data_IF_961049449525
#
_entry.id   IF_961049449525
#
_cell.length_a   1.000
_cell.length_b   1.000
_cell.length_c   1.000
_cell.angle_alpha   90.00
_cell.angle_beta   90.00
_cell.angle_gamma   90.00
#
_symmetry.space_group_name_H-M   'P 1'
#
loop_
_entity.id
_entity.type
_entity.pdbx_description
1 polymer ?
#
# COMPACT_ATOMS: atom_id res chain seq x y z
N UNK A 1 63.73 -16.26 -2.77
CA UNK A 1 62.63 -15.44 -3.21
C UNK A 1 61.27 -15.67 -2.06
N UNK A 2 60.71 -15.49 -1.30
CA UNK A 2 59.50 -16.07 -1.02
C UNK A 2 58.56 -14.86 -1.62
N UNK A 3 57.83 -15.75 -2.76
CA UNK A 3 56.72 -15.35 -3.32
C UNK A 3 55.56 -15.00 -1.78
N UNK A 4 54.90 -13.76 -1.99
CA UNK A 4 53.89 -13.26 -0.81
C UNK A 4 52.40 -13.97 -1.84
N UNK A 5 52.10 -15.09 -1.22
CA UNK A 5 51.10 -15.60 -1.56
C UNK A 5 49.31 -14.39 -1.06
N UNK A 6 49.90 -13.60 -0.98
CA UNK A 6 49.10 -12.08 -0.21
C UNK A 6 48.62 -11.37 -1.40
N UNK A 7 49.99 -11.09 -2.25
CA UNK A 7 49.92 -10.67 -3.63
C UNK A 7 49.26 -11.32 -4.89
N UNK A 8 48.86 -12.55 -4.80
CA UNK A 8 48.44 -13.37 -5.59
C UNK A 8 47.03 -13.37 -5.50
N UNK A 9 46.56 -13.18 -4.45
CA UNK A 9 45.23 -13.18 -3.79
C UNK A 9 44.20 -12.21 -4.18
N UNK A 10 45.10 -11.09 -4.52
CA UNK A 10 44.60 -9.66 -4.82
C UNK A 10 44.26 -9.61 -6.31
N UNK A 11 45.31 -9.61 -7.22
CA UNK A 11 45.34 -9.60 -8.47
C UNK A 11 44.37 -11.00 -9.08
N UNK A 12 43.68 -12.08 -8.57
CA UNK A 12 42.41 -12.84 -8.50
C UNK A 12 41.41 -12.33 -8.18
N UNK A 13 41.07 -10.84 -7.79
CA UNK A 13 39.82 -10.78 -7.09
C UNK A 13 39.41 -9.66 -8.46
N UNK A 14 40.28 -9.06 -9.16
CA UNK A 14 39.92 -8.23 -10.97
C UNK A 14 40.45 -8.83 -11.60
N UNK A 15 40.18 -10.30 -11.93
CA UNK A 15 40.61 -10.64 -13.19
C UNK A 15 38.89 -10.93 -13.39
N UNK A 16 38.91 -9.84 -15.15
CA UNK A 16 38.25 -10.33 -16.00
C UNK A 16 37.75 -11.46 -16.42
N UNK A 17 36.68 -12.18 -16.96
CA UNK A 17 36.12 -13.07 -17.82
C UNK A 17 37.58 -13.43 -18.64
N UNK A 18 37.70 -12.10 -19.67
CA UNK A 18 38.56 -12.50 -20.97
C UNK A 18 39.72 -12.73 -20.77
N UNK A 19 40.38 -12.54 -19.52
CA UNK A 19 41.96 -12.77 -18.98
C UNK A 19 41.80 -14.07 -18.22
N UNK A 20 40.86 -15.34 -18.48
CA UNK A 20 41.13 -16.34 -18.23
C UNK A 20 41.84 -17.12 -18.67
N UNK A 21 41.61 -16.95 -20.19
CA UNK A 21 42.05 -18.01 -20.87
C UNK A 21 43.93 -17.47 -21.40
N UNK A 22 43.87 -16.70 -20.91
CA UNK A 22 45.56 -16.16 -20.43
C UNK A 22 46.57 -16.64 -19.57
N UNK A 23 45.88 -16.50 -18.35
CA UNK A 23 46.18 -16.78 -17.16
C UNK A 23 45.79 -18.05 -16.65
N UNK A 24 45.06 -18.90 -17.06
CA UNK A 24 45.15 -20.49 -16.62
C UNK A 24 45.99 -21.24 -17.56
N UNK A 25 46.48 -20.60 -18.44
CA UNK A 25 48.02 -21.57 -18.72
C UNK A 25 49.34 -21.27 -18.31
N UNK A 26 49.06 -19.84 -18.23
CA UNK A 26 50.32 -19.51 -17.46
C UNK A 26 50.26 -19.69 -15.39
N UNK A 27 48.92 -19.61 -15.22
CA UNK A 27 49.21 -20.60 -13.91
C UNK A 27 49.36 -21.73 -13.74
N UNK A 28 48.90 -22.89 -14.61
CA UNK A 28 49.49 -24.06 -14.98
C UNK A 28 50.47 -24.14 -15.15
N UNK A 29 51.61 -23.28 -16.00
CA UNK A 29 53.07 -23.81 -15.88
C UNK A 29 53.94 -22.86 -14.79
N UNK A 30 53.25 -22.03 -14.17
CA UNK A 30 53.98 -21.52 -12.42
C UNK A 30 53.42 -22.67 -11.51
N UNK A 31 52.35 -23.18 -11.63
CA UNK A 31 52.18 -24.08 -10.49
C UNK A 31 53.37 -25.48 -10.66
N UNK A 32 53.13 -26.17 -11.77
CA UNK A 32 54.26 -26.59 -12.63
C UNK A 32 56.00 -26.40 -12.52
N UNK A 33 56.37 -24.96 -12.35
CA UNK A 33 57.28 -25.06 -12.04
C UNK A 33 57.80 -24.69 -10.80
N UNK A 34 56.59 -24.61 -9.50
CA UNK A 34 57.12 -24.31 -8.38
C UNK A 34 56.93 -25.46 -7.34
N UNK A 35 56.54 -26.77 -7.67
CA UNK A 35 56.54 -27.52 -7.38
C UNK A 35 55.30 -27.67 -6.00
N UNK A 36 54.62 -26.63 -6.39
CA UNK A 36 53.50 -26.74 -4.82
C UNK A 36 52.56 -27.38 -5.35
N UNK A 37 51.89 -28.55 -4.73
CA UNK A 37 50.64 -29.34 -5.00
C UNK A 37 49.80 -28.59 -4.63
N UNK A 38 49.22 -27.94 -5.16
CA UNK A 38 47.88 -27.00 -4.91
C UNK A 38 47.00 -28.26 -4.07
N UNK A 39 46.25 -28.57 -3.15
CA UNK A 39 45.33 -29.38 -2.68
C UNK A 39 43.89 -29.08 -3.38
N UNK A 40 43.64 -29.90 -3.79
CA UNK A 40 41.74 -30.49 -4.41
C UNK A 40 41.33 -29.70 -3.83
N UNK A 41 41.04 -29.46 -2.10
CA UNK A 41 40.04 -28.50 -1.61
C UNK A 41 40.72 -26.97 -1.68
N UNK A 42 41.92 -26.24 -2.19
CA UNK A 42 42.21 -24.91 -2.65
C UNK A 42 41.79 -25.14 -3.80
N UNK A 43 42.07 -26.32 -4.74
CA UNK A 43 41.54 -25.68 -6.64
C UNK A 43 40.40 -25.68 -6.51
N UNK A 44 39.14 -26.82 -5.43
CA UNK A 44 37.84 -26.36 -5.66
C UNK A 44 37.47 -25.04 -4.71
N UNK A 45 37.98 -24.07 -3.75
CA UNK A 45 37.29 -23.49 -3.01
C UNK A 45 37.99 -21.74 -3.94
N UNK A 46 38.84 -21.85 -4.85
CA UNK A 46 39.29 -21.32 -6.33
C UNK A 46 38.15 -21.16 -6.85
N UNK A 47 38.05 -22.59 -7.60
CA UNK A 47 36.86 -22.52 -8.45
C UNK A 47 35.42 -21.63 -8.27
N UNK A 48 35.08 -22.30 -6.92
CA UNK A 48 33.90 -21.84 -6.85
C UNK A 48 33.82 -20.12 -6.91
N UNK A 49 35.17 -19.33 -6.12
CA UNK A 49 34.81 -17.78 -6.67
C UNK A 49 35.19 -17.36 -7.87
N UNK A 50 36.05 -17.90 -8.95
CA UNK A 50 35.76 -17.79 -9.97
C UNK A 50 33.99 -17.97 -10.54
N UNK A 51 33.65 -19.25 -10.62
CA UNK A 51 32.65 -19.55 -10.67
C UNK A 51 31.30 -18.09 -10.28
N UNK A 52 31.46 -17.77 -8.89
CA UNK A 52 30.63 -17.11 -8.56
C UNK A 52 31.04 -15.67 -9.28
N UNK A 53 32.07 -14.98 -9.06
CA UNK A 53 32.21 -14.28 -10.02
C UNK A 53 31.79 -13.93 -11.45
N UNK A 54 32.42 -14.66 -12.09
CA UNK A 54 31.44 -15.34 -13.64
C UNK A 54 30.23 -15.50 -13.44
N UNK A 55 29.42 -15.79 -13.04
CA UNK A 55 28.09 -15.58 -12.88
C UNK A 55 27.30 -14.59 -12.30
N UNK A 56 28.13 -13.64 -11.45
CA UNK A 56 27.45 -11.97 -11.57
C UNK A 56 27.47 -11.34 -12.47
N UNK A 57 28.63 -11.01 -13.75
CA UNK A 57 28.82 -10.93 -14.35
C UNK A 57 28.39 -11.21 -15.51
N UNK A 58 27.89 -12.96 -15.77
CA UNK A 58 26.57 -13.28 -16.62
C UNK A 58 25.53 -12.61 -16.47
N UNK A 59 24.87 -12.50 -14.82
CA UNK A 59 23.42 -12.44 -14.82
C UNK A 59 22.92 -10.64 -15.10
N UNK A 60 24.56 -9.72 -14.88
CA UNK A 60 24.19 -8.38 -14.38
C UNK A 60 23.65 -7.67 -15.34
N UNK A 61 23.13 -8.01 -16.59
CA UNK A 61 22.56 -7.42 -18.10
C UNK A 61 21.00 -8.26 -17.83
N UNK A 62 20.65 -8.89 -17.02
CA UNK A 62 19.48 -9.83 -16.97
C UNK A 62 19.63 -11.16 -18.33
N UNK A 63 20.60 -11.11 -19.12
CA UNK A 63 20.04 -11.44 -20.94
C UNK A 63 21.13 -13.04 -20.40
N UNK A 64 20.93 -14.44 -20.21
CA UNK A 64 21.05 -15.51 -20.24
C UNK A 64 21.28 -15.76 -21.43
N UNK A 65 22.56 -16.08 -22.66
CA UNK A 65 23.21 -16.18 -23.31
C UNK A 65 23.79 -17.72 -23.26
N UNK A 66 23.79 -18.58 -24.62
CA UNK A 66 24.10 -19.69 -24.52
C UNK A 66 25.88 -19.42 -24.50
N UNK A 67 26.60 -18.50 -25.01
CA UNK A 67 27.69 -18.35 -24.35
C UNK A 67 28.10 -18.23 -23.15
N UNK A 68 27.26 -17.59 -22.55
CA UNK A 68 27.53 -17.59 -21.13
C UNK A 68 27.06 -18.22 -20.20
N UNK A 69 26.16 -19.16 -20.72
CA UNK A 69 25.85 -20.96 -19.82
C UNK A 69 27.23 -21.46 -20.07
N UNK A 70 27.78 -21.53 -21.56
CA UNK A 70 28.78 -22.83 -22.09
C UNK A 70 30.25 -22.20 -21.24
N UNK A 71 30.23 -20.87 -20.63
CA UNK A 71 31.43 -20.33 -19.87
C UNK A 71 31.36 -20.99 -18.14
N UNK A 72 30.04 -20.96 -17.91
CA UNK A 72 30.45 -21.11 -17.01
C UNK A 72 30.18 -22.80 -16.67
N UNK A 73 29.80 -23.26 -17.69
CA UNK A 73 29.96 -25.16 -17.63
C UNK A 73 31.41 -25.10 -17.95
N UNK A 74 32.32 -24.68 -18.74
CA UNK A 74 33.73 -24.84 -18.67
C UNK A 74 34.16 -24.65 -17.37
N UNK A 75 34.28 -23.54 -16.57
CA UNK A 75 34.51 -23.52 -15.00
C UNK A 75 34.28 -23.91 -14.26
N UNK A 76 32.93 -24.77 -14.36
CA UNK A 76 32.47 -26.15 -13.62
C UNK A 76 33.53 -27.31 -13.75
N UNK A 77 33.35 -28.01 -15.09
CA UNK A 77 34.09 -28.65 -15.65
C UNK A 77 36.03 -29.12 -15.19
N UNK A 78 36.19 -27.67 -15.45
CA UNK A 78 37.70 -27.36 -15.39
C UNK A 78 37.99 -27.49 -13.51
N UNK A 79 37.17 -26.84 -12.67
CA UNK A 79 38.02 -27.25 -11.36
C UNK A 79 36.99 -28.51 -10.64
N UNK A 80 36.12 -28.99 -11.42
CA UNK A 80 35.36 -30.15 -10.83
C UNK A 80 34.74 -30.24 -9.76
N UNK A 81 33.73 -28.28 -9.53
CA UNK A 81 33.04 -28.25 -9.07
C UNK A 81 31.58 -29.20 -9.22
N UNK A 82 31.05 -29.98 -7.77
CA UNK A 82 30.01 -30.26 -7.61
C UNK A 82 28.95 -29.55 -7.55
N UNK A 83 27.16 -30.25 -8.18
CA UNK A 83 26.34 -29.39 -8.57
C UNK A 83 25.85 -28.99 -6.90
N UNK A 84 26.22 -29.10 -6.47
CA UNK A 84 25.79 -28.92 -5.35
C UNK A 84 26.84 -27.62 -4.67
N UNK A 85 28.10 -27.73 -5.01
CA UNK A 85 28.53 -26.39 -4.92
C UNK A 85 28.63 -25.29 -5.67
N UNK A 86 27.83 -25.46 -7.17
CA UNK A 86 26.91 -24.99 -8.27
C UNK A 86 25.78 -24.55 -7.47
N UNK A 87 24.60 -24.78 -7.14
CA UNK A 87 23.89 -24.47 -6.29
C UNK A 87 24.06 -23.33 -5.18
N UNK A 88 24.48 -23.74 -4.24
CA UNK A 88 25.23 -22.75 -3.13
C UNK A 88 25.27 -21.32 -3.57
N UNK A 89 26.48 -21.47 -4.73
CA UNK A 89 26.67 -20.01 -5.23
C UNK A 89 25.71 -19.63 -6.13
N UNK A 90 24.35 -20.15 -6.65
CA UNK A 90 23.61 -19.64 -7.26
C UNK A 90 22.88 -19.01 -6.25
N UNK A 91 22.47 -19.73 -5.03
CA UNK A 91 21.35 -19.52 -3.89
C UNK A 91 21.64 -18.44 -3.53
N UNK A 92 23.15 -17.84 -3.37
CA UNK A 92 23.67 -16.45 -2.65
C UNK A 92 23.18 -15.41 -3.71
N UNK A 93 22.71 -15.18 -4.66
CA UNK A 93 22.43 -14.12 -5.50
C UNK A 93 21.04 -14.57 -5.89
N UNK A 94 20.49 -15.50 -5.97
CA UNK A 94 19.49 -15.51 -6.57
C UNK A 94 18.17 -14.75 -6.24
N UNK A 95 17.62 -14.34 -5.15
CA UNK A 95 16.76 -13.16 -4.17
C UNK A 95 17.18 -12.44 -4.96
N UNK A 96 18.29 -11.75 -4.59
CA UNK A 96 18.46 -10.57 -5.13
C UNK A 96 18.81 -9.94 -6.82
N UNK A 97 19.30 -11.09 -7.78
CA UNK A 97 19.01 -11.06 -8.66
C UNK A 97 17.66 -11.21 -9.50
N UNK A 98 16.34 -12.28 -8.93
CA UNK A 98 14.84 -12.20 -8.92
C UNK A 98 14.62 -11.15 -9.13
N UNK A 99 14.78 -10.35 -7.67
CA UNK A 99 14.22 -9.08 -7.23
C UNK A 99 14.32 -7.80 -7.78
N UNK A 100 15.87 -7.47 -8.36
CA UNK A 100 16.25 -6.50 -9.14
C UNK A 100 16.17 -6.77 -10.78
N UNK A 101 16.11 -7.75 -11.14
CA UNK A 101 14.81 -8.43 -12.46
C UNK A 101 13.55 -7.67 -12.18
N UNK A 102 12.65 -8.33 -11.64
CA UNK A 102 11.52 -7.62 -11.34
C UNK A 102 11.35 -6.27 -11.33
N UNK A 103 12.12 -5.58 -10.56
CA UNK A 103 11.85 -4.66 -10.40
C UNK A 103 12.11 -3.97 -11.58
N UNK A 104 13.63 -3.86 -12.48
CA UNK A 104 13.74 -3.51 -13.80
C UNK A 104 12.41 -4.00 -14.63
N UNK A 105 11.78 -4.73 -14.74
CA UNK A 105 10.68 -5.49 -16.00
C UNK A 105 9.63 -4.44 -15.50
N UNK A 106 9.38 -3.82 -14.25
CA UNK A 106 8.06 -2.68 -13.69
C UNK A 106 8.64 -1.53 -13.62
N UNK A 107 9.91 -0.94 -14.41
CA UNK A 107 10.46 0.65 -14.84
C UNK A 107 9.09 1.28 -15.42
N UNK A 108 8.68 0.74 -16.63
CA UNK A 108 7.40 1.02 -17.15
C UNK A 108 6.03 0.71 -16.57
N UNK A 109 5.76 0.45 -15.55
CA UNK A 109 4.43 -0.17 -15.02
C UNK A 109 3.67 -0.92 -15.77
N UNK A 110 4.71 -1.66 -16.81
CA UNK A 110 4.29 -3.02 -17.97
C UNK A 110 4.71 -4.07 -17.18
N UNK A 111 3.86 -5.17 -17.45
CA UNK A 111 4.74 -6.39 -17.30
C UNK A 111 4.33 -7.47 -18.74
N UNK A 112 5.67 -7.20 -19.79
CA UNK A 112 5.07 -7.99 -21.17
C UNK A 112 5.09 -9.34 -20.64
N UNK A 113 4.96 -10.26 -21.89
CA UNK A 113 5.00 -11.73 -21.51
C UNK A 113 6.38 -12.02 -21.82
N UNK A 114 7.06 -11.09 -22.90
CA UNK A 114 8.56 -11.34 -22.97
C UNK A 114 9.48 -11.50 -21.44
N UNK A 115 9.04 -9.59 -20.65
CA UNK A 115 9.30 -9.90 -19.24
C UNK A 115 9.30 -11.25 -18.34
N UNK A 116 7.77 -11.29 -18.47
CA UNK A 116 7.43 -12.62 -17.40
C UNK A 116 8.05 -13.69 -17.75
N UNK A 117 8.46 -14.33 -18.71
CA UNK A 117 9.33 -15.10 -19.47
C UNK A 117 10.73 -15.41 -19.20
N UNK A 118 11.21 -13.94 -18.89
CA UNK A 118 12.43 -13.28 -18.55
C UNK A 118 12.71 -13.96 -17.31
N UNK A 119 11.99 -13.76 -16.24
CA UNK A 119 11.68 -13.30 -15.14
C UNK A 119 11.92 -15.34 -14.69
N UNK A 120 10.86 -15.90 -15.51
CA UNK A 120 10.79 -17.41 -15.24
C UNK A 120 12.35 -18.22 -15.81
N UNK A 121 12.55 -17.86 -16.90
CA UNK A 121 13.85 -18.46 -17.31
C UNK A 121 14.94 -18.01 -16.47
N UNK A 122 15.20 -16.78 -15.76
CA UNK A 122 15.92 -16.45 -15.14
C UNK A 122 15.88 -17.62 -13.25
N UNK A 123 14.93 -17.50 -12.75
CA UNK A 123 14.63 -18.09 -11.36
C UNK A 123 14.85 -19.68 -11.75
N UNK A 124 14.46 -20.33 -12.97
CA UNK A 124 14.86 -21.55 -13.02
C UNK A 124 16.78 -21.82 -13.47
N UNK A 125 17.38 -20.81 -13.99
CA UNK A 125 18.64 -20.91 -14.22
C UNK A 125 19.40 -20.71 -12.98
N UNK A 126 18.93 -20.34 -11.97
CA UNK A 126 19.44 -19.88 -10.29
C UNK A 126 19.21 -21.13 -9.39
N UNK A 127 17.83 -21.89 -9.85
CA UNK A 127 17.26 -22.52 -8.66
C UNK A 127 16.47 -21.97 -8.63
N UNK A 128 16.03 -21.09 -8.55
CA UNK A 128 15.34 -20.04 -7.19
C UNK A 128 13.38 -21.03 -7.47
N UNK A 129 12.69 -20.77 -6.49
CA UNK A 129 11.54 -21.37 -6.44
C UNK A 129 10.90 -20.15 -7.32
N UNK A 130 9.64 -21.60 -7.60
CA UNK A 130 9.23 -20.24 -8.52
C UNK A 130 7.62 -19.60 -7.79
N UNK A 131 7.22 -20.24 -6.86
CA UNK A 131 6.61 -19.84 -5.90
C UNK A 131 6.98 -18.26 -4.94
N UNK A 132 8.44 -18.11 -4.93
CA UNK A 132 8.84 -16.87 -4.12
C UNK A 132 9.07 -15.83 -5.10
N UNK A 133 9.51 -16.53 -6.30
CA UNK A 133 9.88 -15.36 -7.42
C UNK A 133 8.06 -14.57 -8.08
N UNK A 134 7.01 -15.29 -7.73
CA UNK A 134 5.93 -15.33 -7.72
C UNK A 134 5.72 -14.32 -6.79
N UNK A 135 5.57 -14.34 -4.98
CA UNK A 135 5.56 -13.59 -4.51
C UNK A 135 6.33 -12.43 -4.65
N UNK A 136 7.06 -12.36 -5.09
CA UNK A 136 8.37 -11.04 -5.12
C UNK A 136 7.36 -10.18 -6.19
N UNK A 137 7.24 -10.82 -7.50
CA UNK A 137 6.58 -10.02 -8.61
C UNK A 137 5.33 -9.21 -8.23
N UNK A 138 4.05 -10.61 -7.37
CA UNK A 138 2.96 -9.98 -6.79
C UNK A 138 3.45 -8.37 -5.70
N UNK A 139 4.35 -8.60 -4.68
CA UNK A 139 4.81 -7.95 -3.63
C UNK A 139 4.72 -6.25 -4.60
N UNK A 140 5.89 -6.47 -5.68
CA UNK A 140 6.21 -5.38 -6.20
C UNK A 140 5.21 -4.73 -7.31
N UNK A 141 4.25 -5.45 -7.96
CA UNK A 141 3.15 -5.04 -8.36
C UNK A 141 1.93 -4.51 -7.46
N UNK A 142 1.76 -4.83 -6.43
CA UNK A 142 0.69 -4.56 -5.68
C UNK A 142 1.29 -2.96 -5.15
N UNK A 143 2.69 -2.97 -4.56
CA UNK A 143 3.22 -1.50 -3.92
C UNK A 143 3.01 -0.88 -5.28
N UNK A 144 2.97 -0.97 -6.59
CA UNK A 144 3.19 -0.30 -7.85
C UNK A 144 1.92 0.45 -7.90
N UNK A 145 0.81 -0.58 -7.55
CA UNK A 145 -0.69 -0.43 -8.51
C UNK A 145 -1.29 0.45 -6.87
N UNK A 146 -0.98 0.15 -5.59
CA UNK A 146 -1.28 1.16 -4.73
C UNK A 146 -0.69 2.85 -4.71
N UNK A 147 0.82 2.94 -4.95
CA UNK A 147 1.15 4.11 -5.41
C UNK A 147 0.35 4.95 -6.79
N UNK A 148 -0.10 4.25 -7.91
CA UNK A 148 -0.93 4.54 -8.82
C UNK A 148 -2.44 5.22 -8.09
N UNK A 149 -3.11 4.17 -7.18
CA UNK A 149 -4.15 4.44 -6.74
C UNK A 149 -4.41 5.46 -5.87
N UNK A 150 -2.93 5.61 -5.47
CA UNK A 150 -3.09 7.02 -4.07
C UNK A 150 -3.08 8.49 -4.85
N UNK A 151 -2.71 8.05 -5.97
CA UNK A 151 -1.92 9.47 -7.17
C UNK A 151 -3.76 9.86 -7.45
N UNK A 152 -3.84 8.87 -8.01
CA UNK A 152 -5.54 9.11 -9.03
C UNK A 152 -6.54 9.29 -8.29
N UNK A 153 -6.71 8.99 -6.84
CA UNK A 153 -7.80 9.20 -5.39
C UNK A 153 -7.22 10.69 -4.48
N UNK A 154 -6.06 11.53 -5.11
CA UNK A 154 -5.01 12.46 -4.17
C UNK A 154 -6.53 13.86 -3.95
N UNK A 155 -7.24 13.86 -5.12
CA UNK A 155 -8.16 14.72 -5.06
C UNK A 155 -9.22 14.37 -4.42
N UNK A 156 -9.62 12.94 -4.33
CA UNK A 156 -10.71 12.20 -2.95
C UNK A 156 -12.00 12.76 -4.16
N UNK A 157 -11.44 12.85 -5.02
CA UNK A 157 -12.45 12.33 -6.48
C UNK A 157 -12.02 11.06 -7.61
N UNK A 158 -13.30 10.08 -7.85
CA UNK A 158 -12.83 8.96 -8.87
C UNK A 158 -13.67 9.25 -10.24
N UNK A 159 -13.15 10.07 -11.04
CA UNK A 159 -13.90 9.68 -12.65
C UNK A 159 -14.14 8.66 -12.96
N UNK A 160 -15.23 8.24 -13.89
CA UNK A 160 -15.28 6.82 -14.46
C UNK A 160 -13.52 7.05 -15.57
N UNK A 161 -12.81 8.18 -16.00
CA UNK A 161 -11.51 8.01 -16.87
C UNK A 161 -10.99 7.29 -16.03
N UNK A 162 -10.80 8.02 -14.02
CA UNK A 162 -9.66 7.12 -13.48
C UNK A 162 -9.50 5.77 -12.99
N UNK A 163 -11.52 5.51 -13.13
CA UNK A 163 -11.65 4.35 -12.81
C UNK A 163 -10.97 3.14 -14.00
N UNK A 164 -11.50 3.70 -15.25
CA UNK A 164 -10.94 2.93 -16.65
C UNK A 164 -9.42 3.15 -16.40
N UNK A 165 -8.58 3.64 -15.91
CA UNK A 165 -7.30 3.93 -15.61
C UNK A 165 -6.62 2.74 -14.58
N UNK A 166 -7.29 2.76 -13.50
CA UNK A 166 -7.03 2.08 -12.71
C UNK A 166 -7.22 0.06 -13.30
N UNK A 167 -8.41 0.04 -13.60
CA UNK A 167 -9.00 -0.92 -14.25
C UNK A 167 -7.52 -1.41 -15.25
N UNK A 168 -7.20 -0.90 -16.16
CA UNK A 168 -6.24 -1.00 -17.46
C UNK A 168 -4.39 -1.05 -16.96
N UNK A 169 -4.83 -0.20 -15.48
CA UNK A 169 -3.41 -0.88 -14.19
C UNK A 169 -2.78 -1.60 -14.14
N UNK A 170 -4.37 -2.29 -13.72
CA UNK A 170 -3.90 -3.92 -12.72
C UNK A 170 -4.12 -4.83 -14.08
N UNK A 171 -4.28 -4.67 -15.16
CA UNK A 171 -3.97 -5.65 -16.31
C UNK A 171 -2.84 -5.65 -16.97
N UNK A 172 -1.74 -3.89 -16.71
CA UNK A 172 -0.82 -3.81 -17.45
C UNK A 172 0.39 -4.48 -15.93
N UNK A 173 -0.08 -4.42 -15.08
CA UNK A 173 1.19 -4.67 -13.98
C UNK A 173 0.20 -6.31 -14.02
N UNK A 174 -0.34 -7.36 -14.78
CA UNK A 174 -0.90 -8.11 -14.54
C UNK A 174 -1.16 -8.78 -13.35
N UNK A 175 -2.19 -7.50 -12.40
CA UNK A 175 -2.30 -8.30 -11.09
C UNK A 175 -4.00 -9.28 -11.30
N UNK A 176 -3.80 -10.45 -10.77
CA UNK A 176 -5.60 -10.81 -11.32
C UNK A 176 -6.61 -10.16 -9.88
N UNK A 177 -7.88 -10.29 -10.77
CA UNK A 177 -8.98 -9.21 -10.06
C UNK A 177 -9.03 -10.07 -8.35
N UNK A 178 -9.14 -10.98 -7.89
CA UNK A 178 -9.13 -11.59 -6.58
C UNK A 178 -8.10 -11.41 -5.75
N UNK A 179 -6.62 -11.32 -6.01
CA UNK A 179 -5.79 -10.74 -5.47
C UNK A 179 -5.90 -9.26 -5.38
N UNK A 180 -6.40 -8.39 -6.38
CA UNK A 180 -6.87 -6.98 -5.61
C UNK A 180 -7.52 -7.13 -4.28
N UNK A 181 -8.62 -7.97 -4.58
CA UNK A 181 -9.74 -7.45 -3.59
C UNK A 181 -9.14 -8.44 -1.95
N UNK A 182 -8.18 -8.94 -1.80
CA UNK A 182 -7.60 -9.73 -1.03
C UNK A 182 -6.87 -8.70 -0.55
N UNK A 183 -6.10 -7.72 -1.04
CA UNK A 183 -4.73 -7.09 -1.03
C UNK A 183 -5.66 -5.25 -0.68
N UNK A 184 -7.05 -5.43 -0.87
CA UNK A 184 -7.24 -3.91 -0.67
C UNK A 184 -7.98 -3.93 0.64
N UNK A 185 -7.42 -2.83 1.56
CA UNK A 185 -7.98 -3.33 3.06
C UNK A 185 -9.73 -2.25 2.70
N UNK A 186 -10.25 -2.90 3.80
CA UNK A 186 -11.74 -2.20 3.44
C UNK A 186 -11.76 -1.04 3.81
N UNK A 187 -10.71 0.26 4.42
CA UNK A 187 -10.27 1.04 4.74
C UNK A 187 -10.38 1.90 3.01
N UNK A 188 -9.32 1.29 2.29
CA UNK A 188 -8.97 1.68 0.68
C UNK A 188 -10.14 1.47 -0.04
N UNK A 189 -11.38 0.39 0.50
CA UNK A 189 -12.28 -0.19 -0.37
C UNK A 189 -13.09 1.23 0.41
N UNK A 190 -13.62 1.72 0.73
CA UNK A 190 -14.41 2.43 1.31
C UNK A 190 -14.18 4.04 0.77
N UNK A 191 -12.82 4.53 0.98
CA UNK A 191 -12.11 5.53 0.42
C UNK A 191 -12.46 5.68 -1.31
N UNK A 192 -12.40 4.69 -2.00
CA UNK A 192 -12.53 4.57 -3.23
C UNK A 192 -14.35 4.55 -3.28
N UNK A 193 -15.04 3.91 -2.49
CA UNK A 193 -16.89 4.28 -3.03
C UNK A 193 -16.81 6.07 -2.60
N UNK A 194 -16.19 6.38 -1.52
CA UNK A 194 -16.73 7.60 -1.27
C UNK A 194 -16.13 8.77 -2.23
N UNK A 195 -14.72 8.12 -2.85
CA UNK A 195 -14.57 9.40 -4.19
C UNK A 195 -14.94 9.37 -5.26
N UNK A 196 -15.84 7.73 -5.56
CA UNK A 196 -16.66 7.82 -6.67
C UNK A 196 -18.01 8.78 -6.28
N UNK A 197 -18.28 7.78 -5.22
CA UNK A 197 -19.72 8.90 -4.63
C UNK A 197 -19.38 10.64 -4.89
N UNK A 198 -18.20 11.16 -4.21
CA UNK A 198 -18.33 12.77 -4.63
C UNK A 198 -17.80 13.21 -5.83
N UNK A 199 -17.61 12.22 -6.83
CA UNK A 199 -17.32 12.60 -7.81
C UNK A 199 -18.63 12.60 -8.73
N UNK A 200 -19.75 11.56 -8.63
CA UNK A 200 -21.35 11.34 -8.90
C UNK A 200 -21.86 12.61 -8.12
N UNK A 201 -21.49 13.37 -6.93
CA UNK A 201 -22.36 14.53 -6.24
C UNK A 201 -21.72 15.46 -7.46
N UNK A 202 -20.75 15.76 -7.27
CA UNK A 202 -20.30 17.09 -8.41
C UNK A 202 -20.81 17.17 -9.95
N UNK A 203 -21.20 16.14 -10.48
CA UNK A 203 -21.91 16.10 -11.86
C UNK A 203 -23.61 16.16 -11.59
N UNK A 204 -23.88 15.84 -10.65
CA UNK A 204 -25.60 15.92 -10.36
C UNK A 204 -26.00 14.42 -10.55
N UNK A 205 -25.11 13.15 -10.79
CA UNK A 205 -25.04 11.79 -10.32
C UNK A 205 -25.61 11.57 -9.07
N UNK A 206 -26.99 11.62 -8.66
CA UNK A 206 -27.58 11.29 -7.50
C UNK A 206 -27.59 9.92 -7.02
N UNK A 207 -27.18 8.86 -6.13
CA UNK A 207 -26.98 7.40 -6.08
C UNK A 207 -28.64 7.31 -5.89
N UNK A 208 -29.29 6.94 -6.22
CA UNK A 208 -31.14 6.29 -6.04
C UNK A 208 -30.89 5.00 -5.02
N UNK A 209 -31.85 5.66 -3.74
CA UNK A 209 -32.13 4.35 -2.79
C UNK A 209 -33.06 4.03 -2.99
N UNK A 210 -33.65 2.64 -3.14
CA UNK A 210 -34.27 1.73 -3.33
C UNK A 210 -35.08 1.37 -2.40
N UNK A 211 -36.24 1.36 -1.75
CA UNK A 211 -37.52 1.23 -0.75
C UNK A 211 -36.96 2.15 0.65
N UNK A 212 -37.11 2.94 0.28
CA UNK A 212 -36.66 3.72 1.47
C UNK A 212 -37.60 4.07 2.06
N UNK A 213 -37.74 3.90 3.80
CA UNK A 213 -38.97 3.62 5.14
C UNK A 213 -39.80 4.93 5.02
N UNK A 214 -39.88 5.51 4.40
CA UNK A 214 -40.77 6.92 3.61
C UNK A 214 -41.23 6.80 2.63
N UNK A 215 -43.09 7.54 2.83
CA UNK A 215 -43.60 7.54 1.43
C UNK A 215 -43.26 8.00 0.63
N UNK A 216 -42.55 7.43 -0.99
CA UNK A 216 -42.42 8.20 -1.94
C UNK A 216 -43.89 9.18 -2.85
N UNK A 217 -43.54 10.34 -3.36
CA UNK A 217 -44.47 10.92 -4.23
C UNK A 217 -44.24 10.09 -5.84
N UNK A 218 -45.57 10.34 -6.44
CA UNK A 218 -45.26 9.14 -8.00
C UNK A 218 -43.56 9.50 -9.00
N UNK A 219 -43.20 10.57 -8.74
CA UNK A 219 -41.95 11.07 -9.56
C UNK A 219 -41.08 11.10 -8.47
N UNK A 220 -40.80 10.48 -7.21
CA UNK A 220 -40.22 11.28 -6.10
C UNK A 220 -38.90 9.94 -6.21
N UNK A 221 -37.71 10.18 -6.12
CA UNK A 221 -36.63 9.74 -5.68
C UNK A 221 -36.08 9.89 -4.73
N UNK A 222 -35.37 8.77 -3.88
CA UNK A 222 -34.46 9.55 -2.62
C UNK A 222 -33.37 8.99 -3.19
N UNK A 223 -32.13 9.77 -2.80
CA UNK A 223 -31.13 9.66 -3.28
C UNK A 223 -30.38 9.79 -1.93
N UNK A 224 -30.39 9.98 -0.89
CA UNK A 224 -30.00 9.68 0.49
C UNK A 224 -30.94 9.29 2.15
N UNK A 225 -30.42 7.92 2.53
CA UNK A 225 -30.74 7.59 3.88
C UNK A 225 -29.57 7.52 5.24
N UNK A 226 -29.89 8.45 5.77
CA UNK A 226 -28.99 8.26 6.60
C UNK A 226 -28.94 8.36 8.32
N UNK A 227 -28.97 7.47 8.89
CA UNK A 227 -28.61 7.91 10.49
C UNK A 227 -28.47 9.22 11.18
N UNK A 228 -29.26 10.12 11.55
CA UNK A 228 -29.00 11.34 12.15
C UNK A 228 -29.40 11.78 13.49
N UNK A 229 -29.54 12.97 13.91
CA UNK A 229 -29.58 13.06 15.42
C UNK A 229 -29.98 14.65 15.21
N UNK A 230 -31.63 14.84 14.90
CA UNK A 230 -32.04 16.38 15.54
C UNK A 230 -31.64 17.01 16.41
N UNK A 231 -30.89 17.48 16.71
CA UNK A 231 -30.62 18.58 18.01
C UNK A 231 -31.36 20.04 17.81
N UNK A 232 -32.31 20.08 18.91
CA UNK A 232 -33.08 21.44 19.48
C UNK A 232 -32.45 22.01 20.60
N UNK A 233 -32.45 23.36 20.54
CA UNK A 233 -32.41 24.08 21.87
C UNK A 233 -33.43 24.82 21.91
N UNK A 234 -34.31 24.21 23.42
CA UNK A 234 -35.16 25.04 23.66
C UNK A 234 -35.16 25.57 24.57
N UNK A 235 -35.64 27.13 24.84
CA UNK A 235 -35.86 27.99 26.02
C UNK A 235 -36.83 27.68 27.09
N UNK A 236 -36.47 26.58 27.90
CA UNK A 236 -37.30 26.36 29.09
C UNK A 236 -38.16 26.95 30.40
N UNK A 237 -38.84 27.20 31.06
CA UNK A 237 -38.41 27.92 32.13
C UNK A 237 -38.34 27.13 33.13
N UNK A 238 -37.27 27.38 34.05
CA UNK A 238 -36.65 27.29 34.71
C UNK A 238 -36.66 27.73 36.38
N UNK A 239 -37.62 28.01 36.23
CA UNK A 239 -38.11 28.74 37.42
C UNK A 239 -38.03 30.07 37.90
N UNK A 240 -38.70 30.51 38.65
CA UNK A 240 -38.72 32.23 38.86
C UNK A 240 -37.23 32.57 39.96
N UNK A 241 -36.12 33.43 39.74
CA UNK A 241 -35.41 33.74 40.57
C UNK A 241 -36.37 34.61 41.28
N UNK A 242 -35.84 34.78 43.07
CA UNK A 242 -36.04 36.24 43.95
C UNK A 242 -35.27 36.82 44.31
N UNK A 243 -35.07 37.98 43.86
CA UNK A 243 -34.71 39.27 43.99
C UNK A 243 -35.24 40.14 45.04
N UNK A 244 -34.52 39.71 46.18
CA UNK A 244 -35.27 40.57 47.81
C UNK A 244 -34.16 42.00 47.73
N UNK A 245 -35.00 42.95 47.56
CA UNK A 245 -33.84 44.46 47.97
C UNK A 245 -34.88 44.88 49.11
N UNK A 246 -33.86 45.12 50.39
CA UNK A 246 -34.53 45.48 51.54
C UNK A 246 -33.87 45.85 52.57
N UNK A 247 -33.92 46.79 53.40
CA UNK A 247 -33.26 47.09 54.14
C UNK A 247 -33.84 47.07 55.60
N UNK A 248 -32.43 46.15 56.14
CA UNK A 248 -33.12 46.23 57.60
C UNK A 248 -32.47 47.14 58.59
N UNK A 249 -33.48 47.41 59.32
CA UNK A 249 -33.05 48.31 60.50
C UNK A 249 -33.37 47.93 61.94
N UNK A 250 -32.93 48.20 62.79
CA UNK A 250 -32.67 48.02 64.08
C UNK A 250 -33.71 48.80 64.83
N UNK A 251 -34.96 47.93 65.42
CA UNK A 251 -35.80 48.93 65.92
C UNK A 251 -35.81 48.91 67.53
N UNK A 252 -35.22 47.64 68.04
CA UNK A 252 -35.20 47.79 69.69
C UNK A 252 -33.79 46.39 69.97
N UNK A 253 -33.48 46.60 71.27
CA UNK A 253 -32.38 45.55 70.86
C UNK A 253 -33.27 44.15 71.01
N UNK A 254 -32.99 43.34 69.97
CA UNK A 254 -32.98 41.58 69.56
C UNK A 254 -34.46 41.93 68.91
N UNK A 255 -34.63 43.34 67.91
CA UNK A 255 -35.84 43.04 66.81
C UNK A 255 -35.12 43.70 65.77
N UNK A 256 -35.72 43.10 64.43
CA UNK A 256 -35.19 43.88 63.38
C UNK A 256 -36.03 44.02 63.01
N UNK A 257 -36.31 45.18 62.04
CA UNK A 257 -37.49 45.07 61.11
C UNK A 257 -36.63 44.83 59.46
N UNK A 258 -37.57 44.15 58.67
CA UNK A 258 -37.00 44.21 56.74
C UNK A 258 -38.25 45.16 56.34
N UNK A 259 -38.11 46.34 55.92
CA UNK A 259 -38.70 46.90 54.68
C UNK A 259 -38.19 46.60 53.33
N UNK A 260 -38.91 45.40 52.46
CA UNK A 260 -38.44 45.17 51.17
C UNK A 260 -39.50 44.50 50.41
N UNK A 261 -39.33 44.93 49.07
CA UNK A 261 -40.08 43.86 47.73
C UNK A 261 -39.41 43.25 47.28
N UNK A 262 -39.76 41.92 46.85
CA UNK A 262 -39.41 40.76 46.50
C UNK A 262 -39.57 40.97 45.24
N UNK A 263 -38.89 40.92 43.88
CA UNK A 263 -39.57 40.43 42.66
C UNK A 263 -39.10 39.33 41.96
N UNK A 264 -40.25 38.64 41.24
CA UNK A 264 -39.58 37.11 40.75
C UNK A 264 -39.69 37.44 39.61
N UNK A 265 -38.33 37.27 38.96
CA UNK A 265 -38.07 36.77 37.45
C UNK A 265 -38.08 35.74 36.92
N UNK A 266 -38.79 35.41 36.01
CA UNK A 266 -39.16 34.20 35.68
C UNK A 266 -37.54 33.83 34.45
N UNK A 267 -36.47 32.73 34.96
CA UNK A 267 -35.59 32.37 34.19
C UNK A 267 -35.71 31.28 33.56
N UNK A 268 -35.21 31.92 32.32
CA UNK A 268 -35.21 31.28 31.16
C UNK A 268 -33.73 30.04 31.05
N UNK A 269 -33.91 28.73 30.50
CA UNK A 269 -32.43 28.08 30.89
C UNK A 269 -32.63 27.48 29.41
N UNK A 270 -31.47 27.27 28.53
CA UNK A 270 -31.57 26.40 27.17
C UNK A 270 -31.28 25.15 27.53
N UNK A 271 -32.32 24.16 27.15
CA UNK A 271 -32.11 22.97 27.24
C UNK A 271 -32.13 22.09 25.77
N UNK A 272 -31.00 21.74 25.86
CA UNK A 272 -30.72 20.87 24.51
C UNK A 272 -31.45 19.38 24.56
N UNK A 273 -32.60 19.25 23.55
CA UNK A 273 -33.14 17.79 23.20
C UNK A 273 -32.41 17.25 21.91
N UNK A 274 -31.86 15.77 21.98
CA UNK A 274 -31.61 14.89 20.83
C UNK A 274 -32.54 14.42 20.66
N UNK A 275 -32.99 14.27 19.52
CA UNK A 275 -34.02 12.85 18.70
C UNK A 275 -33.10 12.20 17.50
N UNK A 276 -32.83 11.27 18.19
CA UNK A 276 -31.98 10.05 17.07
C UNK A 276 -32.92 9.51 15.88
N UNK A 277 -32.90 9.95 14.56
CA UNK A 277 -34.07 9.41 13.52
C UNK A 277 -32.59 9.14 12.37
N UNK A 278 -33.50 9.11 11.31
CA UNK A 278 -33.13 9.06 9.95
C UNK A 278 -33.84 10.34 8.70
N UNK A 279 -32.96 10.56 8.34
CA UNK A 279 -32.74 11.64 7.74
C UNK A 279 -32.53 11.73 5.66
N UNK A 280 -33.48 11.71 5.39
CA UNK A 280 -33.52 11.38 3.98
C UNK A 280 -33.67 12.37 2.78
N UNK A 281 -33.42 12.51 1.86
CA UNK A 281 -33.10 13.71 0.66
C UNK A 281 -33.50 12.78 -0.13
N UNK A 282 -34.39 14.11 -0.80
CA UNK A 282 -35.25 13.75 -2.52
C UNK A 282 -34.89 14.76 -3.20
N UNK A 283 -35.48 14.40 -4.71
CA UNK A 283 -35.08 15.54 -5.89
C UNK A 283 -36.50 16.43 -5.26
N UNK A 284 -37.24 16.28 -4.17
CA UNK A 284 -38.44 17.19 -3.98
C UNK A 284 -38.47 17.80 -2.32
N UNK A 285 -37.84 17.07 -1.75
CA UNK A 285 -37.49 17.26 0.03
C UNK A 285 -36.89 16.52 0.74
N UNK A 286 -36.38 17.48 1.82
CA UNK A 286 -35.41 16.71 2.57
C UNK A 286 -36.84 16.36 3.91
N UNK A 287 -36.06 14.88 4.35
CA UNK A 287 -37.51 14.07 5.11
C UNK A 287 -36.73 14.12 6.70
N UNK A 288 -36.65 14.06 7.30
CA UNK A 288 -36.45 13.84 9.10
C UNK A 288 -37.39 12.90 9.84
N UNK A 289 -36.86 11.88 10.22
CA UNK A 289 -38.43 10.56 11.11
C UNK A 289 -37.67 10.52 11.59
N UNK A 290 -37.89 10.18 13.15
CA UNK A 290 -37.73 10.38 14.42
C UNK A 290 -38.78 9.49 15.01
N UNK A 291 -39.09 8.33 15.49
CA UNK A 291 -39.81 8.12 16.38
C UNK A 291 -41.51 8.72 17.68
N UNK A 292 -40.92 9.92 17.64
CA UNK A 292 -41.73 10.66 17.68
C UNK A 292 -42.18 12.41 17.54
N UNK A 293 -40.98 12.37 16.18
CA UNK A 293 -40.84 13.93 15.82
C UNK A 293 -39.99 13.89 14.01
N UNK A 294 -40.78 14.27 13.87
CA UNK A 294 -40.87 13.65 12.03
C UNK A 294 -40.86 15.95 11.86
N UNK A 295 -40.39 16.25 10.48
CA UNK A 295 -40.24 17.11 9.77
C UNK A 295 -39.91 16.86 8.16
N UNK A 296 -40.03 18.15 7.35
CA UNK A 296 -40.05 17.89 6.37
C UNK A 296 -40.01 19.11 5.63
N UNK A 297 -38.77 19.64 4.69
CA UNK A 297 -38.49 20.89 4.06
C UNK A 297 -38.62 20.66 2.20
N UNK A 298 -39.54 21.38 1.74
CA UNK A 298 -39.74 21.72 0.50
C UNK A 298 -38.32 21.97 -0.13
N UNK A 299 -37.82 21.75 -1.01
CA UNK A 299 -37.20 22.01 -2.45
C UNK A 299 -38.24 23.19 -2.75
N UNK A 300 -37.43 24.93 -2.80
CA UNK A 300 -38.00 25.72 -3.36
C UNK A 300 -37.38 25.57 -4.67
N UNK A 301 -38.54 25.30 -5.78
CA UNK A 301 -38.25 25.21 -6.71
C UNK A 301 -37.63 27.21 -7.40
#
# INVERSE_FOLDING_TARGET
MKINLSGTHKVLQSINYSELHTILPTYQQNVLNHKKVISDKQKIKFGRKIYYNTLCTAIADFHLTQSKIAKLNEIKVYFNLSDQQIFFEKNRISEKTVKNLVQKCYADHVLTDSEEQQITNMANFLQFPLDKAGEIKNKIAFSLFNRILEEKISDNRLSPIKETELKQATRNLKIDQQSITAFLSDRKIRSLRHAKLLWNLDHGIFPVVYNPSIALSRDEQCYLNVHATLIENKLVHAGYSRSSTGVSFRVMKGVNARIGGGRYRPVKENVRETHPGTLYLTNSRIVFNAGGKSFQILSAN
#
